data_IF_414688491865
#
_entry.id   IF_414688491865
#
_cell.length_a   1.000
_cell.length_b   1.000
_cell.length_c   1.000
_cell.angle_alpha   90.00
_cell.angle_beta   90.00
_cell.angle_gamma   90.00
#
_symmetry.space_group_name_H-M   'P 1'
#
loop_
_entity.id
_entity.type
_entity.pdbx_description
1 polymer ?
#
# COMPACT_ATOMS: atom_id res chain seq x y z
N UNK A 1 10.34 20.80 0.40
CA UNK A 1 9.74 22.14 1.30
C UNK A 1 8.41 21.91 1.97
N UNK A 2 8.22 22.57 3.08
CA UNK A 2 6.59 22.52 3.41
C UNK A 2 5.74 23.53 2.75
N UNK A 3 4.36 22.93 2.11
CA UNK A 3 3.93 23.33 1.28
C UNK A 3 2.18 23.54 2.26
N UNK A 4 1.93 24.84 1.55
CA UNK A 4 0.43 24.67 1.92
C UNK A 4 -0.54 24.42 1.01
N UNK A 5 -0.26 23.07 0.12
CA UNK A 5 -0.86 22.85 -0.77
C UNK A 5 -2.35 22.01 -0.32
N UNK A 6 -3.20 22.95 -0.79
CA UNK A 6 -4.97 21.97 -0.31
C UNK A 6 -4.93 20.69 -1.05
N UNK A 7 -5.29 19.65 -0.55
CA UNK A 7 -5.93 18.59 -0.81
C UNK A 7 -7.10 18.52 -1.37
N UNK A 8 -7.99 18.91 -2.15
CA UNK A 8 -9.10 18.89 -2.61
C UNK A 8 -9.77 17.53 -2.92
N UNK A 9 -10.68 16.75 -1.80
CA UNK A 9 -11.19 16.02 -1.94
C UNK A 9 -12.36 15.79 -2.64
N UNK A 10 -12.69 15.79 -3.95
CA UNK A 10 -13.47 15.91 -4.59
C UNK A 10 -14.46 14.33 -4.99
N UNK A 11 -14.78 13.86 -3.64
CA UNK A 11 -15.11 12.32 -3.74
C UNK A 11 -16.48 12.15 -3.23
N UNK A 12 -17.71 11.49 -3.75
CA UNK A 12 -18.51 10.94 -3.12
C UNK A 12 -18.61 9.72 -2.20
N UNK A 13 -18.54 9.62 -0.91
CA UNK A 13 -18.76 8.24 -0.03
C UNK A 13 -19.80 7.49 -0.29
N UNK A 14 -19.56 6.27 -0.63
CA UNK A 14 -20.40 5.48 -0.63
C UNK A 14 -20.98 5.12 1.05
N UNK A 15 -22.20 4.25 0.89
CA UNK A 15 -22.44 3.45 2.23
C UNK A 15 -21.45 2.00 2.79
N UNK A 16 -21.41 2.22 3.88
CA UNK A 16 -20.52 1.33 4.46
C UNK A 16 -20.88 -0.47 3.93
N UNK A 17 -20.05 -0.74 3.70
CA UNK A 17 -20.60 -2.08 3.28
C UNK A 17 -19.78 -3.50 4.42
N UNK A 18 -20.17 -4.19 5.01
CA UNK A 18 -19.16 -4.88 5.93
C UNK A 18 -19.15 -6.36 5.93
N UNK A 19 -18.14 -7.20 5.92
CA UNK A 19 -18.18 -8.45 6.20
C UNK A 19 -17.22 -9.03 7.25
N UNK A 20 -17.72 -9.92 8.31
CA UNK A 20 -17.44 -9.51 9.67
C UNK A 20 -16.69 -8.62 9.76
N UNK A 21 -15.49 -8.07 10.57
CA UNK A 21 -14.82 -6.89 11.11
C UNK A 21 -14.33 -6.05 10.18
N UNK A 22 -14.14 -6.45 8.49
CA UNK A 22 -13.57 -5.52 7.68
C UNK A 22 -15.07 -4.52 7.23
N UNK A 23 -15.10 -3.26 7.07
CA UNK A 23 -15.74 -2.17 6.80
C UNK A 23 -15.16 -1.75 5.82
N UNK A 24 -15.95 -1.66 4.43
CA UNK A 24 -15.08 -0.53 3.17
C UNK A 24 -16.26 0.68 3.23
N UNK A 25 -16.01 1.42 2.57
CA UNK A 25 -16.47 2.64 1.90
C UNK A 25 -15.99 2.72 0.87
N UNK A 26 -16.73 2.41 -0.49
CA UNK A 26 -16.42 2.89 -1.83
C UNK A 26 -16.15 4.55 -1.83
N UNK A 27 -15.38 4.92 -2.65
CA UNK A 27 -15.18 6.58 -2.90
C UNK A 27 -15.17 6.70 -4.71
N UNK A 28 -16.28 7.68 -4.72
CA UNK A 28 -16.82 7.52 -6.78
C UNK A 28 -16.69 9.08 -7.23
N UNK A 29 -15.77 9.04 -8.27
CA UNK A 29 -15.99 10.44 -8.73
C UNK A 29 -16.59 10.72 -10.02
N UNK A 30 -17.57 11.66 -10.52
CA UNK A 30 -17.91 11.90 -11.52
C UNK A 30 -16.92 12.05 -12.37
N UNK A 31 -15.64 12.62 -12.24
CA UNK A 31 -14.50 12.65 -13.23
C UNK A 31 -14.12 11.62 -13.64
N UNK A 32 -14.42 11.22 -15.18
CA UNK A 32 -13.48 10.05 -16.12
C UNK A 32 -12.55 10.64 -16.38
N UNK A 33 -11.09 10.06 -15.86
CA UNK A 33 -9.77 10.32 -16.10
C UNK A 33 -9.42 8.69 -17.09
N UNK A 34 -8.79 9.11 -18.11
CA UNK A 34 -8.61 8.04 -19.03
C UNK A 34 -7.08 7.92 -18.55
N UNK A 35 -6.79 6.81 -18.13
CA UNK A 35 -5.50 6.33 -18.07
C UNK A 35 -5.42 5.19 -19.06
N UNK A 36 -4.35 5.44 -18.95
CA UNK A 36 -3.43 4.47 -19.86
C UNK A 36 -2.31 3.88 -19.28
N UNK A 37 -2.18 4.01 -18.09
CA UNK A 37 -0.97 3.54 -17.05
C UNK A 37 -1.50 1.91 -17.16
N UNK A 38 -0.16 1.18 -17.22
CA UNK A 38 -0.18 -0.21 -17.06
C UNK A 38 0.24 -0.44 -15.67
N UNK A 39 -0.68 -1.79 -14.91
CA UNK A 39 -0.48 -1.74 -13.51
C UNK A 39 0.93 -3.08 -13.08
N UNK A 40 1.51 -3.28 -12.14
CA UNK A 40 2.76 -3.89 -11.95
C UNK A 40 2.09 -5.54 -11.95
N UNK A 41 1.08 -5.67 -11.34
CA UNK A 41 0.38 -7.34 -11.19
C UNK A 41 0.23 -7.41 -13.26
N UNK A 42 -0.76 -6.72 -13.98
CA UNK A 42 -1.00 -6.86 -15.19
C UNK A 42 0.67 -7.29 -15.89
N UNK A 43 1.47 -6.34 -15.76
CA UNK A 43 2.98 -6.11 -16.26
C UNK A 43 3.48 -7.62 -16.53
N UNK A 44 3.74 -7.96 -15.25
CA UNK A 44 4.73 -9.27 -14.46
C UNK A 44 3.51 -10.44 -15.25
N UNK A 45 2.57 -10.49 -15.03
CA UNK A 45 1.61 -11.78 -15.63
C UNK A 45 1.83 -11.72 -17.29
N UNK A 46 2.20 -10.76 -17.57
CA UNK A 46 2.18 -10.31 -19.41
C UNK A 46 3.50 -10.57 -19.89
N UNK A 47 4.41 -10.48 -18.50
CA UNK A 47 5.84 -10.66 -19.23
C UNK A 47 6.64 -9.15 -19.41
N UNK A 48 5.63 -8.05 -19.54
CA UNK A 48 6.19 -6.69 -20.06
C UNK A 48 6.86 -6.24 -18.43
N UNK A 49 7.22 -6.66 -17.30
CA UNK A 49 8.12 -5.97 -16.24
C UNK A 49 9.25 -7.24 -15.88
N UNK A 50 9.83 -6.82 -15.58
CA UNK A 50 11.16 -7.63 -15.07
C UNK A 50 11.95 -6.99 -14.32
N UNK A 51 11.81 -8.11 -12.97
CA UNK A 51 12.42 -7.90 -11.56
C UNK A 51 14.05 -8.26 -11.19
N UNK A 52 15.10 -7.64 -10.81
CA UNK A 52 16.02 -8.53 -10.49
C UNK A 52 17.05 -7.76 -10.15
N UNK A 53 17.95 -8.16 -9.24
CA UNK A 53 19.12 -7.65 -8.02
C UNK A 53 19.70 -6.57 -8.98
N UNK A 54 20.23 -5.67 -8.24
CA UNK A 54 20.86 -4.44 -8.62
C UNK A 54 22.40 -5.05 -9.41
N UNK A 55 22.92 -5.72 -8.96
CA UNK A 55 24.17 -6.62 -8.81
C UNK A 55 24.59 -8.48 -8.54
N UNK A 56 24.80 -9.02 -8.76
CA UNK A 56 25.36 -10.78 -7.97
C UNK A 56 25.68 -10.60 -7.16
N UNK A 57 26.16 -9.89 -6.37
CA UNK A 57 25.85 -9.91 -4.59
C UNK A 57 24.83 -9.52 -4.05
N UNK A 58 24.31 -8.77 -4.60
CA UNK A 58 22.78 -8.27 -4.60
C UNK A 58 22.78 -7.22 -3.33
N UNK A 59 21.50 -6.28 -3.27
CA UNK A 59 21.42 -4.87 -2.51
C UNK A 59 20.15 -4.70 -1.87
N UNK A 60 20.30 -4.99 -0.61
CA UNK A 60 19.40 -4.74 0.33
C UNK A 60 18.06 -3.98 0.14
N UNK A 61 18.40 -3.02 -0.21
CA UNK A 61 17.95 -1.75 -0.33
C UNK A 61 17.21 -1.28 -1.94
N UNK A 62 17.64 -2.38 -2.48
CA UNK A 62 17.33 -1.67 -4.01
C UNK A 62 16.87 -2.55 -5.32
N UNK A 63 16.19 -2.97 -5.87
CA UNK A 63 16.01 -3.96 -7.12
C UNK A 63 15.86 -3.23 -8.22
N UNK A 64 16.14 -4.10 -9.42
CA UNK A 64 16.54 -3.57 -10.54
C UNK A 64 15.06 -3.77 -11.02
N UNK A 65 13.87 -2.70 -11.53
CA UNK A 65 13.05 -2.81 -12.62
C UNK A 65 13.19 -2.37 -14.45
N UNK A 66 12.68 -3.50 -14.89
CA UNK A 66 12.57 -3.16 -15.84
C UNK A 66 11.16 -2.89 -16.76
N UNK A 67 10.56 -2.15 -17.38
CA UNK A 67 9.33 -1.87 -17.67
C UNK A 67 9.68 -1.82 -19.05
N UNK A 68 9.03 -3.20 -20.01
CA UNK A 68 9.31 -3.71 -21.46
C UNK A 68 8.11 -2.85 -22.40
N UNK A 69 7.10 -2.64 -21.95
CA UNK A 69 5.67 -1.80 -22.34
C UNK A 69 5.97 -0.40 -23.34
N UNK A 70 5.57 -0.45 -24.08
CA UNK A 70 5.05 0.98 -24.58
C UNK A 70 4.34 1.64 -23.36
N UNK A 71 3.72 1.17 -22.35
CA UNK A 71 3.01 2.31 -21.33
C UNK A 71 3.89 2.38 -20.23
N UNK A 72 3.33 3.53 -19.55
CA UNK A 72 3.97 3.86 -17.79
C UNK A 72 3.41 2.71 -17.13
N UNK A 73 4.45 2.03 -16.68
CA UNK A 73 4.25 1.02 -15.42
C UNK A 73 3.93 1.63 -14.18
N UNK A 74 3.06 1.49 -13.30
CA UNK A 74 2.77 1.76 -11.72
C UNK A 74 2.66 0.97 -10.79
N UNK A 75 3.93 0.77 -10.31
CA UNK A 75 3.99 -0.06 -9.25
C UNK A 75 3.58 0.64 -8.12
N UNK A 76 2.92 0.17 -6.83
CA UNK A 76 2.64 0.84 -5.78
C UNK A 76 3.78 0.27 -4.89
N UNK A 77 3.47 1.44 -3.91
CA UNK A 77 4.30 1.24 -3.11
C UNK A 77 3.53 0.03 -1.86
N UNK A 78 4.32 -0.85 -1.08
CA UNK A 78 4.07 -2.01 -0.64
C UNK A 78 3.61 -3.12 -1.04
N UNK A 79 3.64 -3.44 -2.64
CA UNK A 79 3.91 -4.92 -3.19
C UNK A 79 4.98 -5.51 -2.22
N UNK A 80 4.82 -6.81 -2.44
CA UNK A 80 5.86 -7.82 -1.50
C UNK A 80 5.98 -8.86 -2.87
N UNK A 81 7.13 -8.40 -3.75
CA UNK A 81 7.94 -9.08 -4.46
C UNK A 81 8.79 -10.59 -3.72
N UNK A 82 8.45 -11.77 -4.59
CA UNK A 82 8.66 -13.14 -3.44
C UNK A 82 9.17 -13.96 -4.93
N UNK A 83 10.38 -14.86 -3.96
CA UNK A 83 10.83 -16.00 -5.19
C UNK A 83 12.26 -15.68 -5.37
N UNK A 84 12.83 -16.58 -5.91
CA UNK A 84 14.13 -17.24 -6.20
C UNK A 84 15.47 -15.91 -6.90
N UNK A 85 14.95 -15.32 -7.59
CA UNK A 85 15.49 -14.76 -8.65
C UNK A 85 15.88 -13.07 -7.78
N UNK A 86 15.24 -13.30 -6.73
CA UNK A 86 15.74 -12.22 -5.46
C UNK A 86 16.64 -12.80 -4.18
N UNK A 87 17.30 -12.32 -3.97
CA UNK A 87 18.39 -13.15 -2.56
C UNK A 87 17.00 -13.21 -1.04
N UNK A 88 16.46 -11.96 -1.29
CA UNK A 88 15.41 -12.03 0.04
C UNK A 88 13.92 -11.72 -0.78
N UNK A 89 12.54 -12.41 -0.12
CA UNK A 89 11.54 -11.31 -0.65
C UNK A 89 11.67 -10.21 -0.24
N UNK A 90 10.92 -8.90 -0.50
CA UNK A 90 11.07 -6.86 -0.71
C UNK A 90 9.79 -6.84 -0.56
N UNK A 91 9.56 -6.22 -0.14
CA UNK A 91 8.34 -5.07 -0.38
C UNK A 91 8.82 -3.23 -0.85
N UNK A 92 8.02 -3.15 -1.77
CA UNK A 92 8.16 -1.91 -2.55
C UNK A 92 7.92 -0.58 -1.19
N UNK A 93 8.60 0.30 -1.44
CA UNK A 93 9.20 1.31 0.00
C UNK A 93 7.58 2.20 -0.49
N UNK A 94 7.94 3.08 -1.92
CA UNK A 94 6.59 3.54 -2.03
C UNK A 94 6.30 3.52 -3.36
N UNK A 95 5.15 4.12 -4.03
CA UNK A 95 4.49 4.03 -5.51
C UNK A 95 5.13 4.95 -6.01
N UNK A 96 5.90 4.21 -7.39
CA UNK A 96 6.45 4.75 -8.46
C UNK A 96 5.77 4.51 -9.91
N UNK A 97 6.35 5.58 -11.16
CA UNK A 97 5.70 5.63 -12.02
C UNK A 97 7.04 5.62 -12.80
N UNK A 98 6.85 4.22 -13.76
CA UNK A 98 7.95 3.91 -14.52
C UNK A 98 7.64 4.07 -15.73
N UNK A 99 9.00 4.88 -16.44
CA UNK A 99 8.58 4.97 -17.94
C UNK A 99 8.14 3.93 -18.89
N UNK A 100 8.08 3.98 -19.89
CA UNK A 100 7.82 3.36 -21.21
C UNK A 100 9.15 2.79 -21.87
N UNK A 101 9.15 1.53 -22.05
CA UNK A 101 10.62 0.76 -22.72
C UNK A 101 11.89 1.43 -21.61
N UNK A 102 12.20 1.35 -20.19
CA UNK A 102 13.16 1.51 -19.50
C UNK A 102 13.16 0.66 -18.60
N UNK A 103 14.34 1.27 -17.67
CA UNK A 103 15.10 0.50 -16.66
C UNK A 103 14.78 1.46 -15.78
N UNK A 104 14.72 1.48 -14.40
CA UNK A 104 15.24 2.11 -12.92
C UNK A 104 15.56 1.19 -12.17
N UNK A 105 15.61 1.96 -11.18
CA UNK A 105 16.15 1.08 -9.54
C UNK A 105 15.13 1.39 -8.48
N UNK A 106 14.16 0.57 -8.21
CA UNK A 106 13.22 0.94 -7.25
C UNK A 106 13.62 0.40 -5.52
N UNK A 107 13.74 1.23 -4.67
CA UNK A 107 13.84 1.18 -3.39
C UNK A 107 12.95 0.30 -2.55
N UNK A 108 13.09 -0.86 -1.92
CA UNK A 108 12.94 -1.64 -1.38
C UNK A 108 13.43 -1.78 0.28
N UNK A 109 12.18 -2.53 0.92
CA UNK A 109 13.17 -3.69 2.18
C UNK A 109 12.83 -4.63 2.55
N UNK A 110 13.62 -5.13 3.24
CA UNK A 110 13.44 -6.82 3.30
C UNK A 110 12.42 -7.55 4.22
N UNK A 111 11.60 -8.06 3.56
CA UNK A 111 10.45 -8.67 4.33
C UNK A 111 10.31 -10.21 4.56
N UNK A 112 11.95 -10.82 4.55
CA UNK A 112 11.99 -12.07 5.15
C UNK A 112 13.59 -12.33 5.58
N UNK A 113 13.60 -12.05 6.69
CA UNK A 113 14.54 -11.37 7.79
C UNK A 113 15.81 -12.27 7.26
N UNK A 114 15.75 -13.78 7.62
CA UNK A 114 16.78 -15.06 7.90
C UNK A 114 17.14 -15.90 6.33
N UNK A 115 16.70 -14.68 5.48
CA UNK A 115 16.89 -15.97 3.87
C UNK A 115 18.08 -14.65 3.31
N UNK A 116 19.04 -15.21 2.90
CA UNK A 116 19.50 -14.63 1.87
C UNK A 116 20.15 -15.95 1.14
N UNK A 117 19.57 -16.09 -0.07
CA UNK A 117 19.33 -16.97 -1.04
C UNK A 117 20.91 -16.57 -2.01
N UNK A 118 21.56 -18.00 -2.20
CA UNK A 118 23.27 -17.82 -2.99
C UNK A 118 22.78 -18.21 -4.32
N UNK A 119 21.80 -18.62 -4.61
CA UNK A 119 21.10 -19.20 -6.35
C UNK A 119 19.95 -18.19 -6.59
N UNK A 120 20.21 -17.98 -7.22
CA UNK A 120 19.26 -16.93 -8.83
C UNK A 120 18.37 -17.73 -9.79
N UNK A 121 17.31 -18.14 -8.94
CA UNK A 121 16.00 -18.84 -10.19
C UNK A 121 15.31 -17.68 -10.68
N UNK A 122 14.73 -18.29 -12.14
CA UNK A 122 14.17 -17.33 -12.84
C UNK A 122 13.10 -16.72 -12.40
N UNK A 123 12.23 -17.33 -11.25
CA UNK A 123 10.78 -17.13 -10.90
C UNK A 123 10.73 -15.91 -10.05
N UNK A 124 10.46 -14.49 -10.55
CA UNK A 124 9.73 -13.49 -9.42
C UNK A 124 8.19 -13.72 -9.42
N UNK A 125 7.32 -13.58 -8.56
CA UNK A 125 6.12 -13.41 -8.57
C UNK A 125 5.50 -11.70 -7.48
N UNK A 126 4.63 -11.45 -7.40
CA UNK A 126 3.79 -10.84 -6.44
C UNK A 126 3.64 -11.86 -5.76
N UNK A 127 3.40 -11.13 -4.03
CA UNK A 127 2.71 -11.77 -3.26
C UNK A 127 1.11 -11.45 -3.82
N UNK A 128 -0.28 -12.36 -3.64
CA UNK A 128 -1.45 -12.10 -3.75
C UNK A 128 -1.68 -10.64 -2.65
N UNK A 129 -1.08 -10.36 -1.62
CA UNK A 129 -1.14 -9.29 -0.78
C UNK A 129 -0.36 -7.98 -1.01
N UNK A 130 -0.58 -7.07 -0.01
CA UNK A 130 0.43 -6.05 -0.21
C UNK A 130 0.59 -6.42 1.25
N UNK A 131 1.37 -5.48 1.42
CA UNK A 131 2.16 -5.22 2.94
C UNK A 131 0.80 -4.70 4.01
N UNK A 132 1.18 -4.97 5.09
CA UNK A 132 0.19 -5.02 5.95
C UNK A 132 -0.10 -3.92 6.57
N UNK A 133 -0.74 -3.03 6.66
CA UNK A 133 -1.49 -1.42 7.13
C UNK A 133 -1.13 -0.96 8.18
N UNK A 134 -0.43 -1.75 9.13
CA UNK A 134 0.33 -0.96 9.91
C UNK A 134 2.14 -0.71 9.29
N UNK A 135 2.48 -1.51 9.06
CA UNK A 135 3.58 -2.02 7.91
C UNK A 135 3.70 -0.73 7.18
N UNK A 136 2.53 -0.43 6.14
CA UNK A 136 2.64 0.94 5.45
C UNK A 136 1.95 2.28 6.11
N UNK A 137 1.58 2.32 7.32
CA UNK A 137 1.88 3.58 7.87
C UNK A 137 3.26 3.84 8.44
N UNK A 138 3.69 2.67 9.24
CA UNK A 138 5.40 2.97 9.43
C UNK A 138 6.05 3.34 8.45
N UNK A 139 6.23 2.77 7.25
CA UNK A 139 6.74 3.12 6.04
C UNK A 139 7.09 4.57 5.57
N UNK A 140 5.55 4.42 5.70
CA UNK A 140 5.39 6.17 4.88
C UNK A 140 5.73 7.17 6.11
N UNK A 141 5.35 6.94 7.22
CA UNK A 141 6.12 7.71 8.51
C UNK A 141 7.56 8.08 7.97
N UNK A 142 8.33 6.93 7.72
CA UNK A 142 9.73 6.85 7.62
C UNK A 142 10.34 7.72 6.87
N UNK A 143 9.53 7.88 5.52
CA UNK A 143 9.93 8.01 4.43
C UNK A 143 9.61 9.52 4.64
N UNK A 144 8.71 9.91 5.07
CA UNK A 144 8.46 11.46 5.43
C UNK A 144 9.54 12.02 6.35
N UNK A 145 9.89 11.45 6.87
CA UNK A 145 10.55 11.89 8.32
C UNK A 145 12.48 12.10 7.78
N UNK A 146 12.47 10.81 7.03
CA UNK A 146 13.96 10.54 7.12
C UNK A 146 14.23 10.53 5.14
N UNK A 147 13.58 10.51 4.60
CA UNK A 147 13.67 9.80 3.27
C UNK A 147 13.33 8.70 2.84
N UNK A 148 13.75 7.50 3.53
CA UNK A 148 14.18 6.35 3.53
C UNK A 148 13.05 5.57 4.76
N UNK A 149 12.68 4.13 4.30
CA UNK A 149 12.59 3.50 5.72
C UNK A 149 13.32 2.67 6.17
N UNK A 150 12.81 2.70 7.41
CA UNK A 150 13.79 1.74 9.23
C UNK A 150 13.57 0.20 8.46
N UNK A 151 14.58 -0.52 8.03
CA UNK A 151 14.26 -1.82 7.92
C UNK A 151 14.53 -2.58 9.70
N UNK A 152 14.73 -2.13 10.00
CA UNK A 152 14.52 -2.85 11.48
C UNK A 152 13.03 -2.73 11.87
N UNK A 153 12.26 -1.50 11.57
CA UNK A 153 10.67 -1.62 11.80
C UNK A 153 10.40 -2.62 11.37
N UNK A 154 10.80 -2.27 10.04
CA UNK A 154 10.00 -3.65 9.05
C UNK A 154 9.86 -4.51 9.68
N UNK A 155 11.21 -5.05 10.16
CA UNK A 155 11.37 -6.85 10.44
C UNK A 155 10.91 -6.92 12.12
N UNK A 156 10.66 -5.77 12.61
CA UNK A 156 9.43 -5.61 13.90
C UNK A 156 7.87 -5.39 14.08
N UNK A 157 7.73 -4.69 12.92
CA UNK A 157 6.41 -5.22 12.06
C UNK A 157 5.89 -6.63 11.97
N UNK A 158 7.04 -7.11 11.20
CA UNK A 158 6.31 -8.74 11.11
C UNK A 158 6.69 -9.62 11.63
N UNK A 159 7.65 -9.67 12.80
CA UNK A 159 7.77 -10.54 13.60
C UNK A 159 6.76 -10.58 15.02
N UNK A 160 6.31 -9.31 15.09
CA UNK A 160 5.15 -8.73 15.40
C UNK A 160 3.76 -9.68 15.38
N UNK A 161 3.46 -9.46 13.38
CA UNK A 161 2.43 -9.94 13.04
C UNK A 161 2.51 -11.87 13.14
N UNK A 162 3.84 -12.24 13.21
CA UNK A 162 3.89 -13.35 13.26
C UNK A 162 3.28 -14.06 14.53
N UNK A 163 3.80 -13.44 15.46
CA UNK A 163 3.74 -13.43 16.31
C UNK A 163 2.09 -13.26 16.88
N UNK A 164 1.14 -11.87 16.42
CA UNK A 164 -0.35 -12.05 16.66
C UNK A 164 -1.14 -13.31 15.97
N UNK A 165 -0.47 -13.59 15.18
CA UNK A 165 -1.18 -14.79 14.14
C UNK A 165 -0.56 -16.40 14.51
N UNK A 166 0.03 -16.32 15.65
CA UNK A 166 1.03 -17.52 16.04
C UNK A 166 1.31 -18.98 15.41
N UNK A 167 2.44 -17.99 14.56
CA UNK A 167 3.13 -18.60 13.28
C UNK A 167 4.46 -18.39 13.43
N UNK A 168 5.24 -19.72 14.11
CA UNK A 168 6.77 -20.03 14.06
C UNK A 168 7.30 -19.77 12.27
N UNK A 169 8.25 -19.03 12.15
CA UNK A 169 8.50 -18.57 10.69
C UNK A 169 10.56 -18.81 10.64
N UNK A 170 10.86 -19.74 10.43
CA UNK A 170 12.77 -19.82 10.70
C UNK A 170 12.73 -18.44 9.65
N UNK A 171 12.22 -18.05 8.42
CA UNK A 171 12.78 -16.87 7.49
C UNK A 171 12.18 -15.68 7.87
N UNK A 172 11.02 -15.54 9.27
CA UNK A 172 10.64 -14.38 9.05
C UNK A 172 9.99 -13.59 8.08
N UNK A 173 9.14 -14.87 7.34
CA UNK A 173 8.21 -14.52 6.36
C UNK A 173 6.74 -13.79 6.43
N UNK A 174 6.32 -12.66 5.55
CA UNK A 174 5.25 -12.33 5.75
C UNK A 174 4.23 -13.45 4.97
N UNK A 175 4.30 -14.05 3.78
CA UNK A 175 3.54 -14.83 3.29
C UNK A 175 3.19 -15.69 3.70
N UNK A 176 4.27 -16.35 4.99
CA UNK A 176 3.51 -17.66 5.72
C UNK A 176 2.22 -17.13 6.31
N UNK A 177 2.09 -16.20 6.73
CA UNK A 177 1.03 -15.42 7.46
C UNK A 177 -0.33 -15.50 6.47
N UNK A 178 -0.06 -15.20 5.36
CA UNK A 178 -1.23 -14.91 4.48
C UNK A 178 -2.10 -16.06 3.38
N UNK A 179 -0.74 -17.58 3.76
CA UNK A 179 -0.73 -18.85 3.39
C UNK A 179 -1.39 -19.39 4.40
N UNK A 180 -1.40 -19.32 5.41
CA UNK A 180 -2.15 -19.75 6.49
C UNK A 180 -3.50 -19.59 6.74
N UNK A 181 -3.64 -18.22 6.20
CA UNK A 181 -5.11 -17.79 6.47
C UNK A 181 -6.08 -17.59 5.11
N UNK A 182 -5.38 -17.79 4.58
CA UNK A 182 -6.23 -17.65 2.72
C UNK A 182 -7.40 -18.24 2.92
N UNK A 183 -7.90 -19.09 2.92
CA UNK A 183 -9.36 -19.45 2.74
C UNK A 183 -10.23 -18.63 3.15
N UNK A 184 -10.01 -18.33 4.49
CA UNK A 184 -10.89 -17.08 4.83
C UNK A 184 -11.00 -15.81 4.89
N UNK A 185 -9.96 -15.72 4.16
CA UNK A 185 -9.77 -14.10 3.43
C UNK A 185 -10.25 -14.07 2.05
N UNK A 186 -10.03 -14.92 1.44
CA UNK A 186 -10.56 -14.98 0.05
C UNK A 186 -12.31 -15.08 -0.06
N UNK A 187 -12.94 -15.63 1.34
CA UNK A 187 -14.06 -15.04 1.46
C UNK A 187 -14.71 -13.70 1.41
N UNK A 188 -13.75 -12.91 2.39
CA UNK A 188 -13.80 -11.68 2.36
C UNK A 188 -13.67 -10.81 1.43
N UNK A 189 -12.90 -11.33 0.57
CA UNK A 189 -12.14 -10.40 -0.15
C UNK A 189 -13.13 -10.40 -1.35
N UNK A 190 -13.86 -11.81 -2.03
CA UNK A 190 -15.07 -11.78 -3.11
C UNK A 190 -16.24 -11.17 -2.60
N UNK A 191 -15.99 -10.55 -1.13
CA UNK A 191 -17.64 -9.79 -0.90
C UNK A 191 -17.34 -8.48 -1.91
N UNK A 192 -16.64 -7.77 -1.49
CA UNK A 192 -16.40 -6.68 -1.43
C UNK A 192 -15.36 -6.42 -3.39
N UNK A 193 -17.33 -5.48 -4.13
CA UNK A 193 -16.76 -5.56 -5.30
C UNK A 193 -17.26 -4.01 -5.81
N UNK A 194 -15.98 -3.31 -6.14
CA UNK A 194 -16.40 -1.67 -6.83
C UNK A 194 -17.57 -1.68 -7.47
N UNK A 195 -18.09 -1.12 -7.49
CA UNK A 195 -18.86 -0.16 -8.61
C UNK A 195 -18.15 0.52 -9.87
N UNK A 196 -18.78 1.20 -10.90
CA UNK A 196 -18.03 1.96 -12.12
C UNK A 196 -17.23 3.12 -11.86
N UNK A 197 -18.13 3.82 -11.18
CA UNK A 197 -17.28 4.70 -10.77
C UNK A 197 -16.28 5.03 -9.38
N UNK A 198 -16.34 3.85 -9.10
CA UNK A 198 -15.64 3.78 -7.87
C UNK A 198 -13.64 4.24 -8.25
N UNK A 199 -13.18 4.79 -7.91
CA UNK A 199 -11.64 4.85 -7.61
C UNK A 199 -11.26 4.77 -6.20
N UNK A 200 -11.75 5.21 -5.22
CA UNK A 200 -10.79 4.44 -4.23
C UNK A 200 -11.73 4.02 -3.02
N UNK A 201 -10.77 3.27 -1.82
CA UNK A 201 -12.00 2.81 -0.91
C UNK A 201 -11.03 3.14 0.09
N UNK A 202 -12.07 3.60 1.57
CA UNK A 202 -11.32 3.23 2.35
C UNK A 202 -12.02 2.26 3.52
N UNK A 203 -11.14 1.62 3.80
CA UNK A 203 -11.00 0.36 4.42
C UNK A 203 -11.01 0.32 6.15
N UNK A 204 -11.59 -0.17 7.11
CA UNK A 204 -12.03 -0.11 8.15
C UNK A 204 -11.80 -1.90 8.80
N UNK A 205 -11.46 -1.69 9.93
CA UNK A 205 -11.19 -2.82 11.18
C UNK A 205 -12.10 -2.68 12.05
N UNK A 206 -13.28 -3.22 12.38
CA UNK A 206 -14.55 -3.02 13.56
C UNK A 206 -14.74 -1.29 13.31
N UNK A 207 -14.45 -0.78 14.24
CA UNK A 207 -15.05 0.77 14.24
C UNK A 207 -14.13 1.51 14.09
N UNK A 208 -12.44 1.40 13.47
CA UNK A 208 -11.53 2.02 13.63
C UNK A 208 -10.95 2.00 12.04
N UNK A 209 -11.28 3.23 11.41
CA UNK A 209 -10.59 3.53 9.88
C UNK A 209 -9.00 3.20 9.98
N UNK A 210 -8.95 2.58 9.16
CA UNK A 210 -7.14 2.22 8.98
C UNK A 210 -6.58 2.38 8.13
N UNK A 211 -7.03 2.55 6.40
CA UNK A 211 -6.31 2.75 4.86
C UNK A 211 -7.41 3.84 4.04
N UNK A 212 -6.84 4.75 3.81
CA UNK A 212 -7.58 4.90 2.08
C UNK A 212 -6.73 4.80 1.37
N UNK A 213 -6.84 4.07 0.35
CA UNK A 213 -6.50 4.36 -1.36
C UNK A 213 -7.34 4.54 -2.08
N UNK A 214 -6.88 5.62 -3.17
CA UNK A 214 -7.68 6.17 -4.38
C UNK A 214 -6.62 6.07 -5.32
N UNK A 215 -7.20 5.74 -6.36
CA UNK A 215 -6.72 5.78 -8.03
C UNK A 215 -7.03 6.52 -9.08
N UNK A 216 -6.34 6.75 -10.05
CA UNK A 216 -6.61 7.69 -11.48
C UNK A 216 -7.85 6.84 -12.06
N UNK A 217 -8.19 5.55 -12.22
CA UNK A 217 -8.88 4.82 -12.47
C UNK A 217 -9.89 3.53 -11.99
N UNK A 218 -10.63 3.09 -12.43
CA UNK A 218 -11.37 2.18 -11.58
C UNK A 218 -10.65 1.32 -12.38
N UNK A 219 -10.43 0.66 -13.42
CA UNK A 219 -9.22 -0.95 -13.75
C UNK A 219 -8.18 -0.51 -12.69
N UNK A 220 -8.00 0.43 -12.38
CA UNK A 220 -6.44 0.01 -11.11
C UNK A 220 -7.18 -0.41 -9.78
N UNK A 221 -8.06 0.36 -9.54
CA UNK A 221 -8.86 -0.02 -8.20
C UNK A 221 -9.25 -1.69 -8.53
N UNK A 222 -9.69 -1.87 -9.74
CA UNK A 222 -10.52 -3.52 -9.55
C UNK A 222 -9.37 -4.36 -9.60
N UNK A 223 -8.09 -4.22 -9.69
CA UNK A 223 -6.66 -4.75 -9.63
C UNK A 223 -5.97 -4.83 -8.10
N UNK A 224 -6.32 -3.85 -7.67
CA UNK A 224 -5.64 -3.64 -6.50
C UNK A 224 -6.73 -4.21 -4.98
N UNK A 225 -7.67 -3.80 -4.95
CA UNK A 225 -8.84 -3.73 -4.00
C UNK A 225 -8.69 -5.15 -3.29
N UNK A 226 -8.47 -6.23 -4.18
CA UNK A 226 -8.48 -7.64 -3.30
C UNK A 226 -6.97 -7.64 -2.71
N UNK A 227 -6.02 -6.89 -2.88
CA UNK A 227 -4.83 -7.42 -2.49
C UNK A 227 -5.04 -6.27 -0.81
N UNK A 228 -5.66 -5.04 -1.50
CA UNK A 228 -5.47 -4.13 -0.05
C UNK A 228 -6.69 -4.78 0.92
N UNK A 229 -7.48 -5.31 0.54
CA UNK A 229 -8.61 -5.70 1.80
C UNK A 229 -7.86 -7.27 2.40
N UNK A 230 -6.81 -7.94 1.79
CA UNK A 230 -6.52 -9.13 1.96
C UNK A 230 -5.05 -8.27 3.32
N UNK A 231 -4.28 -7.23 2.58
CA UNK A 231 -3.52 -7.05 3.73
C UNK A 231 -4.37 -6.36 5.06
N UNK A 232 -5.40 -5.60 5.08
CA UNK A 232 -5.67 -5.32 6.24
C UNK A 232 -6.69 -7.05 6.94
N UNK A 233 -6.62 -7.77 6.21
CA UNK A 233 -7.35 -8.74 6.86
C UNK A 233 -6.61 -9.51 7.44
N UNK A 234 -4.99 -9.48 7.31
CA UNK A 234 -3.86 -10.01 8.16
C UNK A 234 -3.66 -8.82 8.91
N UNK A 235 -4.06 -7.82 9.40
CA UNK A 235 -3.95 -7.12 10.71
C UNK A 235 -4.92 -7.64 12.03
N UNK A 236 -5.60 -8.26 12.23
CA UNK A 236 -6.55 -8.61 12.77
C UNK A 236 -7.68 -9.55 12.91
N UNK A 237 -7.27 -10.93 12.69
CA UNK A 237 -7.80 -11.79 12.60
C UNK A 237 -8.52 -12.71 13.94
N UNK A 238 -8.63 -12.15 14.83
CA UNK A 238 -9.10 -12.66 16.37
C UNK A 238 -10.70 -12.32 16.55
N UNK A 239 -11.19 -11.38 15.86
CA UNK A 239 -12.75 -10.93 15.62
C UNK A 239 -13.36 -11.18 15.17
N UNK A 240 -14.04 -12.25 15.00
CA UNK A 240 -14.83 -12.63 13.41
C UNK A 240 -16.13 -11.70 13.62
N UNK A 241 -16.96 -11.25 14.99
CA UNK A 241 -18.35 -10.64 14.95
C UNK A 241 -18.25 -9.57 15.44
N UNK A 242 -17.91 -8.35 14.85
CA UNK A 242 -18.03 -7.02 15.35
C UNK A 242 -18.76 -6.12 14.85
N UNK A 243 -20.34 -5.83 14.71
CA UNK A 243 -20.96 -5.00 14.48
C UNK A 243 -20.25 -3.48 14.26
N UNK A 244 -19.62 -2.84 13.21
CA UNK A 244 -19.34 -1.69 12.97
C UNK A 244 -20.74 -0.56 13.28
N UNK A 245 -20.62 0.80 13.51
CA UNK A 245 -21.27 1.65 13.72
C UNK A 245 -20.50 3.00 12.85
N UNK A 246 -19.64 2.54 12.47
CA UNK A 246 -19.05 3.39 11.12
C UNK A 246 -19.87 3.90 10.03
N UNK A 247 -19.78 5.50 9.92
CA UNK A 247 -20.96 6.51 8.65
C UNK A 247 -20.00 6.93 7.96
N UNK A 248 -20.60 7.37 6.79
CA UNK A 248 -20.21 8.99 5.98
C UNK A 248 -18.92 9.53 6.67
N UNK A 249 -20.16 10.28 7.52
CA UNK A 249 -19.39 11.43 8.40
C UNK A 249 -17.83 10.92 9.01
N UNK A 250 -17.66 9.92 8.81
CA UNK A 250 -16.44 9.36 9.84
C UNK A 250 -15.76 8.91 9.08
N UNK A 251 -15.64 9.05 7.68
CA UNK A 251 -14.89 9.30 6.55
C UNK A 251 -14.11 10.74 6.03
N UNK A 252 -15.63 11.51 5.87
CA UNK A 252 -15.24 12.64 5.87
C UNK A 252 -14.19 13.39 7.21
N UNK A 253 -14.24 13.06 8.05
CA UNK A 253 -13.73 13.25 9.24
C UNK A 253 -12.18 13.31 9.13
N UNK A 254 -11.91 11.90 8.70
CA UNK A 254 -10.62 11.23 7.94
C UNK A 254 -9.97 12.38 7.08
N UNK A 255 -10.76 12.45 6.02
CA UNK A 255 -10.14 13.08 5.19
C UNK A 255 -9.78 14.99 5.65
N UNK A 256 -10.56 15.10 6.68
CA UNK A 256 -10.06 16.95 7.46
C UNK A 256 -8.63 16.24 8.29
N UNK A 257 -8.58 15.38 8.83
CA UNK A 257 -7.54 15.24 9.23
C UNK A 257 -6.25 15.02 8.12
N UNK A 258 -6.48 14.60 7.06
CA UNK A 258 -5.58 14.74 6.22
C UNK A 258 -5.18 16.39 5.46
N UNK A 259 -6.04 16.85 5.29
CA UNK A 259 -6.19 18.24 5.27
C UNK A 259 -5.44 18.87 6.06
N UNK A 260 -5.31 18.78 7.27
CA UNK A 260 -4.39 19.71 8.31
C UNK A 260 -3.01 18.98 8.20
N UNK A 261 -3.07 18.01 8.19
CA UNK A 261 -1.90 17.13 8.20
C UNK A 261 -0.61 17.96 7.57
N UNK A 262 0.26 17.78 8.30
CA UNK A 262 2.08 18.85 7.80
C UNK A 262 2.20 17.92 6.48
N UNK A 263 2.56 19.10 5.33
CA UNK A 263 3.32 18.23 4.32
C UNK A 263 4.25 18.83 3.47
N UNK A 264 4.97 17.85 2.70
CA UNK A 264 6.04 18.15 1.90
C UNK A 264 5.95 17.96 0.64
N UNK A 265 6.23 18.86 -0.41
CA UNK A 265 6.48 18.69 -1.76
C UNK A 265 7.63 17.76 -1.51
N UNK A 266 7.54 16.92 -2.65
CA UNK A 266 9.13 15.73 -2.71
C UNK A 266 8.78 15.76 -4.79
N UNK A 267 9.99 15.83 -5.38
CA UNK A 267 9.81 15.79 -6.58
C UNK A 267 11.46 14.85 -6.67
N UNK A 268 11.33 13.40 -6.89
CA UNK A 268 12.42 13.06 -7.29
C UNK A 268 13.85 13.64 -7.82
N UNK A 269 14.37 14.12 -7.25
CA UNK A 269 15.71 14.40 -7.63
C UNK A 269 16.46 13.73 -8.94
N UNK A 270 16.40 12.43 -8.37
CA UNK A 270 16.91 11.42 -9.70
C UNK A 270 15.55 11.57 -10.46
N UNK A 271 15.14 11.97 -11.51
CA UNK A 271 14.79 11.30 -12.96
C UNK A 271 14.39 10.09 -13.61
N UNK A 272 15.47 9.49 -12.83
CA UNK A 272 15.91 8.15 -13.29
C UNK A 272 14.79 7.29 -12.35
N UNK A 273 14.21 7.62 -11.47
CA UNK A 273 13.60 6.25 -10.20
C UNK A 273 12.07 6.27 -10.87
N UNK A 274 11.60 7.44 -10.87
CA UNK A 274 10.03 7.82 -10.94
C UNK A 274 9.64 9.01 -11.22
N UNK A 275 8.52 8.64 -12.54
CA UNK A 275 7.47 9.72 -13.08
C UNK A 275 6.84 10.83 -12.15
N UNK A 276 6.26 12.06 -12.04
CA UNK A 276 5.79 12.21 -11.26
C UNK A 276 5.88 12.91 -10.07
N UNK A 277 5.21 13.59 -9.52
CA UNK A 277 5.05 14.84 -8.06
C UNK A 277 4.74 14.02 -7.26
N UNK A 278 5.69 13.84 -5.63
CA UNK A 278 4.73 13.30 -4.21
C UNK A 278 4.39 14.64 -3.44
N UNK A 279 3.52 14.27 -3.20
CA UNK A 279 3.14 15.44 -1.72
C UNK A 279 2.64 14.06 -0.66
N UNK A 280 3.96 14.33 0.30
CA UNK A 280 3.58 13.64 0.88
C UNK A 280 3.06 14.19 2.90
N UNK A 281 2.66 13.66 3.72
CA UNK A 281 1.98 14.21 4.46
C UNK A 281 2.12 13.33 6.21
N UNK A 282 2.70 13.85 7.08
CA UNK A 282 2.63 13.39 8.05
C UNK A 282 2.31 14.02 9.56
N UNK A 283 1.28 13.45 10.18
CA UNK A 283 1.16 14.12 11.36
C UNK A 283 0.88 13.18 12.80
N UNK A 284 0.64 13.23 13.81
CA UNK A 284 0.48 12.53 14.94
C UNK A 284 -0.60 11.46 14.46
N UNK A 285 -1.38 11.60 13.86
CA UNK A 285 -2.81 10.48 13.61
C UNK A 285 -2.59 10.03 12.15
N UNK A 286 -2.30 10.61 11.46
CA UNK A 286 -1.93 10.13 9.43
C UNK A 286 -1.01 10.82 9.05
N UNK A 287 -0.37 9.52 8.16
CA UNK A 287 0.65 9.25 6.86
C UNK A 287 -0.25 9.16 5.61
N UNK A 288 0.99 9.24 4.85
CA UNK A 288 0.70 8.99 3.38
C UNK A 288 1.10 9.77 2.61
N UNK A 289 0.80 9.44 0.92
CA UNK A 289 1.39 10.42 0.40
C UNK A 289 0.01 10.38 -0.85
N UNK A 290 0.40 11.66 -1.65
CA UNK A 290 -0.37 11.22 -3.37
C UNK A 290 0.75 11.60 -4.50
N UNK A 291 0.43 10.63 -5.09
CA UNK A 291 1.41 10.78 -6.28
C UNK A 291 0.46 11.67 -7.32
N UNK A 292 1.01 12.06 -8.02
CA UNK A 292 0.67 12.92 -9.20
C UNK A 292 1.51 13.05 -10.47
N UNK A 293 0.91 12.67 -11.22
CA UNK A 293 1.55 12.98 -12.76
C UNK A 293 0.64 14.09 -14.10
N UNK A 294 1.02 14.78 -14.10
CA UNK A 294 0.98 15.84 -15.47
C UNK A 294 -0.71 16.58 -14.65
N UNK A 295 -0.13 17.01 -13.19
CA UNK A 295 -1.28 17.60 -12.47
C UNK A 295 -2.73 16.59 -12.25
N UNK A 296 -2.44 15.52 -12.23
CA UNK A 296 -3.52 14.49 -12.35
C UNK A 296 -2.91 13.32 -10.91
N UNK A 297 -4.04 13.07 -9.72
CA UNK A 297 -3.96 12.21 -8.89
C UNK A 297 -3.69 10.91 -9.62
N UNK A 298 -1.86 9.88 -9.60
CA UNK A 298 -2.39 8.40 -10.28
C UNK A 298 -2.51 7.83 -8.72
N UNK A 299 -1.90 7.74 -7.59
CA UNK A 299 -2.39 7.40 -6.57
C UNK A 299 -2.48 8.18 -5.62
N UNK A 300 -3.52 7.99 -4.34
CA UNK A 300 -3.34 8.66 -3.02
C UNK A 300 -3.48 7.61 -2.13
N UNK A 301 -2.90 7.57 -1.32
CA UNK A 301 -2.34 6.60 0.42
C UNK A 301 -2.30 7.32 1.58
N UNK A 302 -3.56 7.25 2.35
CA UNK A 302 -3.22 7.70 3.52
C UNK A 302 -3.36 6.42 4.96
N UNK A 303 -2.71 6.38 6.01
CA UNK A 303 -3.48 5.39 6.80
C UNK A 303 -3.29 6.18 8.32
N UNK A 304 -3.94 5.72 8.82
CA UNK A 304 -4.51 5.89 10.33
C UNK A 304 -3.01 4.99 11.15
N UNK A 305 -2.20 6.16 12.07
CA UNK A 305 -1.28 5.93 12.82
C UNK A 305 -1.97 5.06 14.23
N UNK A 306 -1.29 3.97 14.80
CA UNK A 306 -1.99 3.30 16.08
C UNK A 306 -1.60 4.47 16.89
N UNK A 307 -2.79 4.88 18.28
CA UNK A 307 -1.67 5.76 18.86
C UNK A 307 -0.95 4.57 20.00
N UNK A 308 0.10 5.09 20.29
CA UNK A 308 1.38 4.36 21.30
C UNK A 308 0.76 4.30 22.83
N UNK A 309 -0.50 4.54 23.02
CA UNK A 309 -1.28 4.03 23.98
C UNK A 309 -2.96 3.79 23.39
N UNK A 310 -3.30 2.67 23.76
CA UNK A 310 -5.22 2.89 23.80
C UNK A 310 -5.55 3.32 24.31
N UNK A 311 -6.07 4.45 23.65
CA UNK A 311 -7.30 5.54 24.24
C UNK A 311 -8.29 5.06 24.09
N UNK A 312 -9.05 4.63 25.50
CA UNK A 312 -10.57 4.90 25.32
C UNK A 312 -10.26 5.88 23.86
N UNK A 313 -11.53 6.14 22.73
CA UNK A 313 -11.68 6.63 22.20
C UNK A 313 -12.99 7.19 22.04
N UNK A 314 -13.01 8.27 23.17
CA UNK A 314 -14.45 8.85 23.27
C UNK A 314 -13.56 10.27 21.89
N UNK A 315 -14.12 10.23 20.79
CA UNK A 315 -13.54 11.50 19.97
C UNK A 315 -14.53 12.97 20.85
N UNK A 316 -13.67 13.61 21.46
CA UNK A 316 -14.33 14.97 22.17
C UNK A 316 -13.74 15.69 20.76
N UNK A 317 -14.54 15.82 20.08
CA UNK A 317 -14.60 17.36 18.93
C UNK A 317 -14.91 18.41 20.16
N UNK A 318 -14.18 19.24 20.37
CA UNK A 318 -14.54 20.80 20.69
C UNK A 318 -15.11 21.48 19.04
#
# INVERSE_FOLDING_TARGET
MKTDQKLNFNFDVGEPKQKNNIVVFFLSSKEKVKDDLLTFPEALKNNLAEVGEVSEKGFVKNLKLSNKSDQKLLVLGSEILVGNKIKQDRVVDETVIVPENSSTTIRVSCCEKNRWSPTVSENISLSETLFFSKGRANNAEDIYKNNKTDQFRVWEDIDEKLEDHEIKSFTSSIEQIYKKRKSNVEEIVKYFQPGENDLGVVIAIGSRLVSLDVFSSNKILKIYLPRLIRSVCLENFKRTNYKSFLKKKDVYKFLRLIEHADKRTYKSKDSTLSLGEYLRFNDRLVTGLVLTLNHKTVHFSASLKEPSTPPDFKYKVA
#
